data_IF_772579168138
#
_entry.id   IF_772579168138
#
_cell.length_a   1.000
_cell.length_b   1.000
_cell.length_c   1.000
_cell.angle_alpha   90.00
_cell.angle_beta   90.00
_cell.angle_gamma   90.00
#
_symmetry.space_group_name_H-M   'P 1'
#
loop_
_entity.id
_entity.type
_entity.pdbx_description
1 polymer ?
#
# COMPACT_ATOMS: atom_id res chain seq x y z
N UNK A 1 2.88 18.54 -2.10
CA UNK A 1 3.57 17.33 -2.58
C UNK A 1 1.98 16.66 -2.75
N UNK A 2 1.33 15.65 -3.64
CA UNK A 2 0.49 15.13 -3.25
C UNK A 2 1.07 13.42 -3.63
N UNK A 3 0.52 12.58 -2.82
CA UNK A 3 0.91 10.74 -3.19
C UNK A 3 -0.04 10.27 -2.88
N UNK A 4 0.31 9.17 -3.72
CA UNK A 4 -0.24 8.16 -4.04
C UNK A 4 -0.03 6.63 -3.60
N UNK A 5 0.14 5.55 -2.56
CA UNK A 5 -0.51 5.84 -1.82
C UNK A 5 -0.45 6.82 -0.56
N UNK A 6 -1.36 7.46 -0.28
CA UNK A 6 -1.90 8.66 0.82
C UNK A 6 -0.97 8.71 1.71
N UNK A 7 -0.69 9.48 2.80
CA UNK A 7 -0.10 8.83 3.81
C UNK A 7 -0.92 8.30 5.05
N UNK A 8 -0.53 7.27 5.32
CA UNK A 8 -1.14 6.49 6.41
C UNK A 8 -1.87 6.18 5.72
N UNK A 9 -2.21 5.65 4.84
CA UNK A 9 -3.01 4.90 3.49
C UNK A 9 -2.91 2.97 4.55
N UNK A 10 -4.08 2.33 4.65
CA UNK A 10 -4.10 0.99 5.02
C UNK A 10 -4.38 0.26 3.45
N UNK A 11 -4.05 -0.96 3.78
CA UNK A 11 -4.85 -1.97 2.56
C UNK A 11 -4.66 -1.88 1.32
N UNK A 12 -3.09 -1.01 0.89
CA UNK A 12 -2.62 -1.18 0.00
C UNK A 12 -2.33 -2.21 -0.64
N UNK A 13 -2.62 -2.56 -2.31
CA UNK A 13 -2.37 -3.86 -2.65
C UNK A 13 -0.51 -4.21 -3.08
N UNK A 14 -0.34 -5.38 -2.88
CA UNK A 14 1.55 -5.40 -2.66
C UNK A 14 1.19 -5.43 -4.06
N UNK A 15 0.82 -4.96 -5.49
CA UNK A 15 1.32 -4.36 -6.70
C UNK A 15 1.04 -3.15 -6.99
N UNK A 16 1.05 -2.24 -5.59
CA UNK A 16 1.33 -0.64 -5.63
C UNK A 16 1.90 -0.35 -6.43
N UNK A 17 1.89 0.86 -6.97
CA UNK A 17 2.74 1.93 -7.59
C UNK A 17 2.75 2.97 -6.94
N UNK A 18 3.99 3.62 -6.85
CA UNK A 18 3.96 5.05 -5.91
C UNK A 18 4.35 6.13 -6.70
N UNK A 19 3.75 6.89 -6.51
CA UNK A 19 3.27 8.24 -7.05
C UNK A 19 3.40 9.56 -6.18
N UNK A 20 4.57 10.49 -6.02
CA UNK A 20 4.48 11.99 -5.79
C UNK A 20 4.22 12.84 -6.69
N UNK A 21 3.04 14.00 -6.97
CA UNK A 21 2.91 15.08 -7.66
C UNK A 21 3.55 16.18 -7.07
N UNK A 22 4.37 16.96 -7.85
CA UNK A 22 5.19 18.17 -7.03
C UNK A 22 4.40 19.42 -7.36
N UNK A 23 4.38 20.52 -6.70
CA UNK A 23 4.04 21.55 -6.74
C UNK A 23 4.27 22.18 -8.45
N UNK A 24 5.18 22.16 -8.61
CA UNK A 24 6.15 22.56 -9.71
C UNK A 24 6.86 21.19 -10.42
N UNK A 25 7.34 21.87 -11.65
CA UNK A 25 8.37 20.86 -12.24
C UNK A 25 9.60 21.08 -11.28
N UNK A 26 10.31 19.73 -11.27
CA UNK A 26 11.58 19.44 -10.33
C UNK A 26 12.80 19.12 -11.46
N UNK A 27 13.76 19.11 -11.76
CA UNK A 27 15.26 18.84 -12.48
C UNK A 27 15.01 17.40 -12.54
N UNK A 28 15.11 16.44 -13.02
CA UNK A 28 15.16 15.17 -13.95
C UNK A 28 16.51 14.71 -13.16
N UNK A 29 17.57 15.14 -13.36
CA UNK A 29 18.76 14.87 -12.59
C UNK A 29 18.55 14.62 -11.10
N UNK A 30 17.84 15.42 -10.23
CA UNK A 30 17.86 14.94 -9.24
C UNK A 30 16.92 14.29 -8.41
N UNK A 31 16.16 13.23 -9.33
CA UNK A 31 15.48 12.48 -9.13
C UNK A 31 16.08 11.42 -10.08
N UNK A 32 16.96 10.28 -9.02
CA UNK A 32 16.99 9.03 -8.89
C UNK A 32 17.04 7.95 -7.56
N UNK A 33 17.79 7.03 -7.70
CA UNK A 33 17.19 6.29 -6.39
C UNK A 33 17.73 6.30 -5.05
N UNK A 34 18.35 7.06 -4.80
CA UNK A 34 18.82 7.61 -3.63
C UNK A 34 18.07 9.15 -3.10
N UNK A 35 17.28 9.87 -3.74
CA UNK A 35 16.47 10.88 -4.17
C UNK A 35 15.03 10.92 -3.61
N UNK A 36 14.36 9.72 -4.54
CA UNK A 36 13.20 8.97 -4.28
C UNK A 36 13.51 7.62 -4.03
N UNK A 37 13.06 7.01 -3.24
CA UNK A 37 13.17 5.54 -2.32
C UNK A 37 11.47 4.95 -1.52
N UNK A 38 11.88 3.87 -1.80
CA UNK A 38 10.77 3.09 -1.15
C UNK A 38 11.24 2.41 -0.09
N UNK A 39 11.05 2.61 1.18
CA UNK A 39 11.85 1.75 2.54
C UNK A 39 10.69 1.04 3.29
N UNK A 40 11.42 -0.35 3.54
CA UNK A 40 10.82 -1.24 4.92
C UNK A 40 11.68 -1.40 6.07
N UNK A 41 11.09 -1.98 6.86
CA UNK A 41 11.93 -2.34 7.94
C UNK A 41 13.68 -3.06 7.67
N UNK A 42 13.44 -3.78 7.01
CA UNK A 42 14.88 -4.52 5.97
C UNK A 42 15.92 -3.09 5.52
N UNK A 43 15.42 -2.42 4.78
CA UNK A 43 15.97 -1.40 4.11
C UNK A 43 15.13 -0.73 3.06
N UNK A 44 15.85 -0.27 2.05
CA UNK A 44 15.51 0.14 0.82
C UNK A 44 15.05 -1.06 -0.11
N UNK A 45 13.77 -1.07 -0.86
CA UNK A 45 13.05 -1.71 -1.89
C UNK A 45 13.54 -1.36 -3.13
N UNK A 46 13.64 -2.61 -3.55
CA UNK A 46 14.42 -1.75 -5.32
C UNK A 46 13.28 -1.64 -5.89
N UNK A 47 12.93 -0.50 -6.43
CA UNK A 47 11.84 0.16 -7.46
C UNK A 47 12.88 0.64 -8.83
N UNK A 48 12.38 0.66 -9.93
CA UNK A 48 12.67 1.62 -10.90
C UNK A 48 11.74 2.89 -10.76
N UNK A 49 12.00 4.07 -11.11
CA UNK A 49 12.00 5.08 -11.09
C UNK A 49 11.60 5.77 -12.37
N UNK A 50 10.34 6.54 -12.51
CA UNK A 50 10.31 7.55 -13.74
C UNK A 50 9.68 8.58 -13.63
N UNK A 51 9.50 9.99 -14.42
CA UNK A 51 9.34 11.19 -14.04
C UNK A 51 8.78 11.52 -14.91
N UNK A 52 7.50 12.33 -15.43
CA UNK A 52 6.46 12.86 -16.22
C UNK A 52 6.15 14.36 -15.97
N UNK A 53 7.44 14.97 -16.50
CA UNK A 53 7.71 16.66 -16.95
C UNK A 53 6.08 17.16 -16.88
N UNK A 54 5.18 16.73 -17.54
CA UNK A 54 4.20 17.25 -18.05
C UNK A 54 3.21 17.63 -17.36
N UNK A 55 3.09 16.32 -16.19
CA UNK A 55 2.25 15.95 -15.05
C UNK A 55 2.79 16.49 -13.65
N UNK A 56 4.07 16.79 -13.54
CA UNK A 56 5.25 16.86 -12.23
C UNK A 56 4.63 15.71 -11.27
N UNK A 57 5.00 14.93 -11.95
CA UNK A 57 4.85 14.07 -11.58
C UNK A 57 6.05 12.63 -11.19
N UNK A 58 6.60 11.95 -10.31
CA UNK A 58 7.52 11.15 -10.28
C UNK A 58 7.21 9.73 -9.86
N UNK A 59 7.62 8.44 -10.44
CA UNK A 59 6.77 6.97 -9.71
C UNK A 59 7.89 6.18 -10.12
N UNK A 60 7.44 5.44 -8.43
CA UNK A 60 8.06 4.46 -8.06
C UNK A 60 7.61 2.97 -8.42
N UNK A 61 8.11 2.40 -9.34
CA UNK A 61 7.82 0.42 -9.70
C UNK A 61 8.95 0.08 -8.99
N UNK A 62 8.08 -0.66 -7.69
CA UNK A 62 8.71 -1.73 -7.11
C UNK A 62 8.95 -2.85 -8.00
N UNK A 63 10.53 -3.49 -7.47
CA UNK A 63 10.79 -4.55 -8.83
C UNK A 63 10.46 -6.11 -8.57
N UNK A 64 9.72 -6.32 -7.12
CA UNK A 64 8.68 -7.59 -6.75
C UNK A 64 7.37 -6.98 -6.15
N UNK A 65 6.88 -7.88 -5.92
CA UNK A 65 5.89 -7.97 -5.52
C UNK A 65 6.03 -7.39 -3.76
N UNK A 66 5.06 -6.41 -3.42
CA UNK A 66 5.89 -6.16 -1.66
C UNK A 66 5.05 -6.85 -0.76
N UNK A 67 5.39 -7.19 0.45
CA UNK A 67 4.70 -7.95 1.34
C UNK A 67 3.64 -7.27 2.18
N UNK A 68 2.91 -8.93 2.28
CA UNK A 68 1.54 -8.35 3.03
C UNK A 68 1.68 -7.98 4.52
N UNK A 69 1.02 -7.15 5.28
CA UNK A 69 0.92 -6.60 6.34
C UNK A 69 2.65 -5.95 6.90
N UNK A 70 2.65 -5.20 6.00
CA UNK A 70 3.99 -4.75 5.87
C UNK A 70 3.79 -3.26 5.83
N UNK A 71 4.62 -2.42 6.93
CA UNK A 71 5.21 -0.98 6.39
C UNK A 71 5.62 -0.51 5.87
N UNK A 72 5.72 0.48 4.69
CA UNK A 72 6.48 0.83 3.79
C UNK A 72 6.57 2.44 3.58
N UNK A 73 7.70 2.76 3.79
CA UNK A 73 7.66 4.47 3.68
C UNK A 73 8.66 4.89 2.48
N UNK A 74 7.40 5.81 1.46
CA UNK A 74 8.17 6.30 0.50
C UNK A 74 8.92 7.58 1.02
N UNK A 75 9.86 8.33 0.31
CA UNK A 75 10.60 9.26 0.91
C UNK A 75 11.40 9.50 -0.39
N UNK A 76 11.32 11.64 -0.58
CA UNK A 76 11.89 11.85 -1.72
C UNK A 76 12.63 12.75 -0.48
N UNK A 77 14.30 13.33 -0.87
CA UNK A 77 14.81 14.00 0.03
C UNK A 77 14.85 14.93 -0.38
N UNK A 78 15.46 15.89 0.47
CA UNK A 78 15.70 17.12 -0.09
C UNK A 78 16.94 17.74 -0.78
N UNK A 79 17.43 16.56 -1.82
CA UNK A 79 18.39 17.01 -3.01
C UNK A 79 17.51 17.26 -4.12
N UNK A 80 16.32 16.72 -3.76
CA UNK A 80 15.55 17.01 -5.32
C UNK A 80 15.29 18.13 -4.97
N UNK A 81 15.34 18.90 -6.85
CA UNK A 81 15.09 20.45 -6.79
C UNK A 81 14.53 20.92 -7.87
N UNK A 82 13.20 21.67 -7.21
CA UNK A 82 12.69 22.30 -8.08
C UNK A 82 13.02 23.32 -9.44
N UNK A 83 12.59 23.17 -10.57
CA UNK A 83 12.88 23.56 -11.55
C UNK A 83 12.86 25.38 -11.75
N UNK A 84 11.66 26.23 -10.55
CA UNK A 84 11.69 27.26 -10.45
C UNK A 84 12.22 27.91 -8.71
N UNK A 85 11.77 27.10 -8.24
CA UNK A 85 12.07 27.43 -6.54
C UNK A 85 13.26 26.88 -5.76
N UNK A 86 14.29 26.10 -6.53
CA UNK A 86 15.78 25.63 -6.20
C UNK A 86 15.15 24.56 -5.22
N UNK A 87 15.97 23.71 -4.37
CA UNK A 87 15.77 22.64 -3.55
C UNK A 87 15.30 22.28 -2.76
N UNK A 88 14.34 21.52 -2.39
CA UNK A 88 12.88 20.67 -1.67
C UNK A 88 13.68 21.62 0.20
N UNK A 89 13.37 22.55 0.43
CA UNK A 89 13.50 22.88 1.92
C UNK A 89 13.75 21.95 3.50
N UNK A 90 12.51 20.75 2.86
CA UNK A 90 12.93 19.59 3.83
C UNK A 90 12.87 18.17 3.21
N UNK A 91 13.26 17.01 3.65
CA UNK A 91 12.61 15.66 2.73
C UNK A 91 11.26 15.53 2.96
N UNK A 92 10.40 15.00 1.86
CA UNK A 92 9.20 14.78 2.45
C UNK A 92 8.73 13.09 2.45
N UNK A 93 8.27 12.43 3.71
CA UNK A 93 7.91 11.12 3.69
C UNK A 93 6.56 10.75 4.07
N UNK A 94 6.25 9.52 3.28
CA UNK A 94 4.60 8.94 3.53
C UNK A 94 4.85 7.41 4.15
N UNK A 95 3.92 6.96 4.81
CA UNK A 95 4.16 5.81 5.32
C UNK A 95 2.99 5.12 4.79
N UNK A 96 2.57 3.73 4.36
CA UNK A 96 1.60 2.79 4.19
C UNK A 96 1.82 1.86 4.23
N UNK A 97 0.48 1.02 4.59
CA UNK A 97 0.73 -1.03 5.02
C UNK A 97 0.06 -0.86 3.94
N UNK A 98 0.97 -2.24 3.49
CA UNK A 98 0.04 -3.11 2.73
C UNK A 98 -1.18 -4.22 2.96
N UNK A 99 -1.62 -4.84 2.09
CA UNK A 99 -3.10 -5.37 2.88
C UNK A 99 -2.41 -7.03 3.66
N UNK A 100 -3.34 -7.30 4.56
CA UNK A 100 -2.99 -8.55 5.00
C UNK A 100 -2.57 -9.83 4.32
N UNK A 101 -3.85 -10.32 3.43
CA UNK A 101 -3.54 -10.68 2.40
C UNK A 101 -4.53 -10.51 1.54
N UNK A 102 -4.43 -11.40 0.21
CA UNK A 102 -4.94 -11.20 -1.43
C UNK A 102 -5.95 -10.76 -1.08
N UNK A 103 -6.66 -11.27 -0.06
CA UNK A 103 -8.36 -10.73 -0.10
C UNK A 103 -8.00 -9.27 0.75
N UNK A 104 -7.66 -8.68 0.74
CA UNK A 104 -7.47 -7.33 0.94
C UNK A 104 -7.03 -6.99 2.32
N UNK A 105 -7.56 -5.55 2.85
CA UNK A 105 -7.53 -5.59 4.78
C UNK A 105 -8.62 -4.75 4.49
N UNK A 106 -9.17 -5.28 6.02
CA UNK A 106 -9.97 -4.25 6.90
C UNK A 106 -9.29 -3.24 7.69
N UNK A 107 -9.82 -2.34 7.87
CA UNK A 107 -9.06 -1.54 8.88
C UNK A 107 -10.42 -0.79 9.37
N UNK A 108 -10.23 -1.84 10.51
CA UNK A 108 -11.48 -1.42 11.73
C UNK A 108 -13.32 -1.85 11.52
N UNK A 109 -12.94 -2.44 9.77
CA UNK A 109 -14.75 -2.90 9.47
C UNK A 109 -14.97 -4.44 9.64
N UNK A 110 -16.21 -4.46 9.70
CA UNK A 110 -16.89 -5.95 9.53
C UNK A 110 -16.47 -6.54 8.15
N UNK A 111 -15.69 -7.36 7.91
CA UNK A 111 -15.71 -8.29 7.22
C UNK A 111 -17.52 -8.49 6.54
N UNK A 112 -17.88 -8.64 5.07
CA UNK A 112 -18.96 -8.86 4.91
C UNK A 112 -19.31 -10.40 4.03
N UNK A 113 -18.11 -11.30 3.43
CA UNK A 113 -18.19 -12.62 3.16
C UNK A 113 -17.08 -12.88 2.84
N UNK A 114 -16.51 -14.55 3.13
CA UNK A 114 -15.38 -15.44 3.07
C UNK A 114 -14.20 -14.22 2.33
N UNK A 115 -14.38 -13.76 1.30
CA UNK A 115 -13.04 -13.11 0.21
C UNK A 115 -12.52 -11.97 0.79
N UNK A 116 -13.55 -11.67 1.71
CA UNK A 116 -12.88 -10.16 2.43
C UNK A 116 -11.50 -10.76 3.53
N UNK A 117 -11.52 -12.50 3.74
CA UNK A 117 -10.33 -12.85 4.71
C UNK A 117 -9.61 -13.53 4.32
N UNK A 118 -8.55 -13.86 5.33
CA UNK A 118 -7.02 -14.42 4.57
C UNK A 118 -7.69 -16.18 4.09
N UNK A 119 -7.05 -17.10 3.61
CA UNK A 119 -7.10 -18.18 3.08
C UNK A 119 -7.51 -19.29 3.70
N UNK A 120 -7.77 -19.21 5.19
CA UNK A 120 -8.03 -20.14 6.51
C UNK A 120 -9.11 -19.41 7.51
N UNK A 121 -9.27 -18.06 6.91
CA UNK A 121 -10.41 -17.39 7.31
C UNK A 121 -11.51 -16.92 7.53
N UNK A 122 -12.73 -17.20 7.82
CA UNK A 122 -14.16 -16.96 7.63
C UNK A 122 -14.65 -15.68 8.23
N UNK A 123 -15.65 -15.16 7.54
CA UNK A 123 -16.18 -13.97 8.44
C UNK A 123 -16.54 -13.88 8.85
N UNK A 124 -17.00 -13.77 10.56
CA UNK A 124 -17.60 -13.91 11.51
C UNK A 124 -19.24 -12.85 11.30
N UNK A 125 -20.57 -13.59 11.42
CA UNK A 125 -21.63 -12.66 11.88
C UNK A 125 -21.39 -11.00 12.01
N UNK A 126 -20.84 -10.74 12.92
CA UNK A 126 -19.73 -9.34 13.41
C UNK A 126 -18.44 -9.00 12.85
N UNK A 127 -18.54 -9.64 11.44
CA UNK A 127 -17.46 -8.98 10.96
C UNK A 127 -16.19 -8.97 11.11
N UNK A 128 -15.77 -10.14 11.75
CA UNK A 128 -14.49 -10.54 12.28
C UNK A 128 -13.98 -11.73 11.80
N UNK A 129 -12.82 -11.38 10.98
CA UNK A 129 -12.33 -12.94 10.83
C UNK A 129 -11.63 -13.91 11.08
N UNK A 130 -12.33 -15.09 11.56
CA UNK A 130 -11.93 -15.36 12.64
C UNK A 130 -11.38 -16.86 11.82
N UNK A 131 -10.67 -17.86 12.26
CA UNK A 131 -10.42 -19.50 11.92
C UNK A 131 -11.26 -20.21 11.97
N UNK A 132 -12.14 -20.20 12.30
CA UNK A 132 -13.11 -21.05 12.33
C UNK A 132 -14.66 -20.30 12.28
N UNK A 133 -15.33 -21.09 11.46
CA UNK A 133 -16.59 -20.40 11.62
C UNK A 133 -17.91 -20.77 12.76
N UNK A 134 -18.79 -19.83 13.16
CA UNK A 134 -19.63 -20.45 14.65
C UNK A 134 -20.78 -20.45 13.94
N UNK A 135 -21.53 -20.05 13.41
CA UNK A 135 -23.04 -20.39 12.43
C UNK A 135 -22.55 -20.29 10.52
N UNK A 136 -23.43 -20.85 10.46
CA UNK A 136 -23.52 -20.59 9.05
C UNK A 136 -24.39 -19.73 7.93
N UNK A 137 -24.06 -18.66 8.95
CA UNK A 137 -24.01 -17.17 8.11
C UNK A 137 -23.17 -16.84 8.33
N UNK A 138 -21.84 -17.05 8.77
CA UNK A 138 -20.73 -16.63 8.84
C UNK A 138 -20.26 -17.48 7.35
N UNK A 139 -20.64 -18.22 6.41
CA UNK A 139 -20.53 -18.57 5.25
C UNK A 139 -21.33 -18.15 4.05
N UNK A 140 -20.80 -18.13 2.69
CA UNK A 140 -21.28 -17.94 1.37
C UNK A 140 -22.58 -18.44 1.44
N UNK A 141 -23.50 -18.01 0.65
CA UNK A 141 -24.84 -17.94 0.10
C UNK A 141 -24.26 -19.58 -1.21
N UNK A 142 -24.95 -20.48 0.24
CA UNK A 142 -25.48 -21.89 0.02
C UNK A 142 -24.23 -22.64 0.89
N UNK A 143 -23.35 -22.39 1.23
CA UNK A 143 -22.62 -23.18 2.31
C UNK A 143 -23.13 -23.08 4.05
N UNK A 144 -22.43 -23.85 4.65
CA UNK A 144 -23.28 -24.01 5.65
C UNK A 144 -21.92 -24.09 7.28
N UNK A 145 -21.92 -23.78 7.77
CA UNK A 145 -20.81 -24.09 9.10
C UNK A 145 -21.22 -25.22 9.74
N UNK A 146 -20.02 -26.00 9.55
CA UNK A 146 -19.58 -27.98 9.66
C UNK A 146 -18.32 -28.25 10.51
N UNK A 147 -18.01 -27.78 11.71
CA UNK A 147 -16.54 -28.28 12.38
C UNK A 147 -15.63 -26.92 12.38
N UNK A 148 -16.17 -25.82 12.46
CA UNK A 148 -15.10 -24.54 12.43
C UNK A 148 -15.28 -24.40 10.89
N UNK A 149 -15.49 -24.93 10.19
CA UNK A 149 -15.31 -24.62 8.64
C UNK A 149 -16.72 -24.48 7.36
N UNK A 150 -16.65 -23.92 6.70
CA UNK A 150 -18.03 -23.91 5.52
C UNK A 150 -17.71 -24.32 4.62
N UNK A 151 -18.66 -25.55 4.42
CA UNK A 151 -18.72 -26.51 3.76
C UNK A 151 -19.97 -26.46 2.98
#
# INVERSE_FOLDING_TARGET
MYWSPGNGALCVGVNEVITVTFSDDVLPDTLDATSFRLLDSNGAVVATLSYDSLHFAATLTPAATLDYDRLYTAEVTSEVTGAVRGPLPVAARVSFKTATSAAGCFPGGTCTQVADCGASEVCSSIGVCTGECVTSDDCDAGSSCAAGSCT
#
